data_IF_687767320488
#
_entry.id   IF_687767320488
#
_cell.length_a   1.000
_cell.length_b   1.000
_cell.length_c   1.000
_cell.angle_alpha   90.00
_cell.angle_beta   90.00
_cell.angle_gamma   90.00
#
_symmetry.space_group_name_H-M   'P 1'
#
loop_
_entity.id
_entity.type
_entity.pdbx_description
1 polymer ?
#
# COMPACT_ATOMS: atom_id res chain seq x y z
N UNK A 1 8.22 -4.90 22.00
CA UNK A 1 8.30 -6.41 21.02
C UNK A 1 8.20 -5.39 19.86
N UNK A 2 8.96 -5.40 18.84
CA UNK A 2 8.68 -5.06 17.24
C UNK A 2 7.29 -5.07 16.46
N UNK A 3 7.03 -3.77 15.71
CA UNK A 3 5.82 -4.00 15.12
C UNK A 3 5.62 -5.58 14.41
N UNK A 4 4.58 -5.98 14.03
CA UNK A 4 4.19 -7.17 13.13
C UNK A 4 4.38 -6.36 11.98
N UNK A 5 5.33 -7.26 10.87
CA UNK A 5 5.82 -6.36 9.46
C UNK A 5 5.02 -7.57 8.31
N UNK A 6 5.34 -7.15 6.96
CA UNK A 6 4.86 -7.59 5.89
C UNK A 6 6.08 -7.76 4.96
N UNK A 7 6.03 -8.52 4.38
CA UNK A 7 7.44 -8.68 3.13
C UNK A 7 7.12 -7.75 1.89
N UNK A 8 8.09 -7.05 1.48
CA UNK A 8 7.87 -7.02 0.26
C UNK A 8 9.10 -7.28 -0.58
N UNK A 9 9.23 -7.31 -2.33
CA UNK A 9 9.77 -7.13 -3.37
C UNK A 9 10.08 -6.22 -3.98
N UNK A 10 10.84 -5.04 -4.19
CA UNK A 10 11.22 -4.21 -5.43
C UNK A 10 12.13 -4.49 -6.62
N UNK A 11 11.57 -4.12 -7.36
CA UNK A 11 12.51 -4.33 -8.54
C UNK A 11 12.31 -3.23 -9.66
N UNK A 12 12.93 -2.78 -10.79
CA UNK A 12 13.46 -1.34 -11.96
C UNK A 12 13.76 -1.98 -12.76
N UNK A 13 13.03 -1.71 -14.20
CA UNK A 13 13.90 -1.60 -15.69
C UNK A 13 13.72 -0.59 -15.78
N UNK A 14 14.09 -0.12 -16.94
CA UNK A 14 14.19 1.23 -17.72
C UNK A 14 13.81 1.21 -19.30
N UNK A 15 12.31 1.44 -19.87
CA UNK A 15 11.87 0.78 -21.14
C UNK A 15 12.33 2.06 -22.44
N UNK A 16 13.43 2.49 -21.80
CA UNK A 16 13.74 3.70 -22.64
C UNK A 16 12.75 4.78 -22.69
N UNK A 17 12.99 5.95 -23.44
CA UNK A 17 12.15 7.11 -23.26
C UNK A 17 10.50 6.83 -24.11
N UNK A 18 10.71 6.43 -25.50
CA UNK A 18 9.26 5.89 -25.91
C UNK A 18 8.47 5.23 -25.14
N UNK A 19 9.01 3.90 -24.20
CA UNK A 19 8.62 3.14 -23.31
C UNK A 19 7.89 3.81 -22.23
N UNK A 20 8.36 4.90 -21.42
CA UNK A 20 7.91 5.60 -20.63
C UNK A 20 6.78 6.70 -21.04
N UNK A 21 6.89 7.17 -22.26
CA UNK A 21 6.10 7.86 -22.75
C UNK A 21 4.86 6.89 -23.16
N UNK A 22 4.78 5.84 -23.48
CA UNK A 22 4.05 4.85 -23.88
C UNK A 22 3.08 4.41 -22.26
N UNK A 23 3.97 4.18 -21.49
CA UNK A 23 2.99 4.32 -20.12
C UNK A 23 2.51 5.35 -19.22
N UNK A 24 2.84 6.82 -19.67
CA UNK A 24 2.52 7.63 -18.90
C UNK A 24 2.95 7.92 -17.49
N UNK A 25 1.97 8.74 -17.39
CA UNK A 25 2.62 9.03 -15.23
C UNK A 25 1.18 8.15 -14.44
N UNK A 26 0.61 7.20 -15.01
CA UNK A 26 -0.45 6.66 -14.10
C UNK A 26 0.42 5.47 -13.26
N UNK A 27 0.09 5.28 -12.28
CA UNK A 27 0.67 3.75 -11.34
C UNK A 27 -0.72 2.87 -11.66
N UNK A 28 0.22 2.02 -11.69
CA UNK A 28 -0.71 0.81 -12.35
C UNK A 28 -1.09 -0.42 -10.90
N UNK A 29 -2.28 0.01 -10.24
CA UNK A 29 -2.15 -1.29 -9.25
C UNK A 29 -2.86 -2.54 -9.41
N UNK A 30 -2.55 -3.56 -8.37
CA UNK A 30 -2.66 -5.21 -8.98
C UNK A 30 -3.05 -5.70 -7.83
N UNK A 31 -4.30 -6.84 -7.84
CA UNK A 31 -4.55 -7.75 -7.20
C UNK A 31 -4.61 -9.13 -7.50
N UNK A 32 -3.21 -9.50 -7.89
CA UNK A 32 -3.58 -10.92 -8.37
C UNK A 32 -3.76 -12.26 -7.61
N UNK A 33 -4.74 -12.92 -8.32
CA UNK A 33 -5.59 -14.52 -7.74
C UNK A 33 -4.14 -15.34 -7.03
N UNK A 34 -3.15 -14.72 -7.03
CA UNK A 34 -1.38 -15.87 -6.35
C UNK A 34 -2.44 -15.15 -4.36
N UNK A 35 -2.65 -16.05 -3.51
CA UNK A 35 -2.78 -16.43 -2.21
C UNK A 35 -1.90 -15.11 -1.42
N UNK A 36 -0.55 -15.29 -2.18
CA UNK A 36 1.19 -15.01 -1.44
C UNK A 36 1.46 -13.73 -1.48
N UNK A 37 0.62 -12.83 -2.71
CA UNK A 37 0.67 -11.60 -3.20
C UNK A 37 -0.41 -10.80 -2.64
N UNK A 38 -0.16 -10.08 -1.68
CA UNK A 38 -1.85 -9.86 -1.50
C UNK A 38 -1.84 -7.99 -2.12
N UNK A 39 -0.90 -7.49 -3.12
CA UNK A 39 -1.13 -6.00 -3.59
C UNK A 39 0.34 -6.17 -4.59
N UNK A 40 0.26 -6.17 -5.98
CA UNK A 40 1.48 -5.35 -6.65
C UNK A 40 1.33 -3.86 -7.48
N UNK A 41 2.58 -3.30 -7.78
CA UNK A 41 2.43 -2.17 -8.33
C UNK A 41 3.48 -1.96 -9.20
N UNK A 42 2.95 -1.09 -10.37
CA UNK A 42 3.90 -0.56 -11.25
C UNK A 42 3.73 0.98 -10.97
N UNK A 43 4.98 1.83 -10.80
CA UNK A 43 4.92 3.15 -10.62
C UNK A 43 6.02 3.89 -11.49
N UNK A 44 5.64 4.83 -12.52
CA UNK A 44 6.80 5.52 -12.74
C UNK A 44 7.80 6.53 -12.25
N UNK A 45 9.04 6.57 -12.60
CA UNK A 45 10.08 7.01 -11.94
C UNK A 45 10.67 7.52 -12.44
N UNK A 46 10.39 9.18 -13.53
CA UNK A 46 11.45 9.46 -14.60
C UNK A 46 11.15 8.47 -15.73
N UNK A 47 12.89 8.06 -15.97
CA UNK A 47 13.06 7.69 -16.83
C UNK A 47 12.90 5.44 -16.47
N UNK A 48 12.59 5.47 -15.50
CA UNK A 48 12.43 3.85 -15.35
C UNK A 48 11.09 3.65 -15.06
N UNK A 49 10.55 2.34 -14.33
CA UNK A 49 9.59 1.69 -14.14
C UNK A 49 10.01 0.86 -12.80
N UNK A 50 9.39 1.18 -11.43
CA UNK A 50 9.36 0.14 -10.22
C UNK A 50 8.56 -0.27 -10.12
N UNK A 51 8.39 -1.67 -9.85
CA UNK A 51 7.33 -2.73 -9.68
C UNK A 51 7.64 -3.34 -8.31
N UNK A 52 6.82 -3.39 -7.46
CA UNK A 52 7.23 -4.21 -6.52
C UNK A 52 5.60 -4.85 -5.77
N UNK A 53 5.95 -6.10 -5.11
CA UNK A 53 4.84 -6.87 -4.79
C UNK A 53 4.88 -6.83 -2.95
N UNK A 54 4.23 -7.25 -2.53
CA UNK A 54 4.06 -7.37 -1.29
C UNK A 54 3.00 -8.82 -0.43
N UNK A 55 3.10 -9.02 0.82
CA UNK A 55 2.36 -10.24 1.35
C UNK A 55 3.19 -10.56 2.45
N UNK A 56 2.46 -11.84 3.20
CA UNK A 56 3.28 -11.59 4.13
C UNK A 56 4.53 -12.55 3.58
N UNK A 57 4.59 -13.01 3.21
CA UNK A 57 6.05 -14.25 2.92
C UNK A 57 6.66 -14.44 1.55
N UNK A 58 6.02 -12.71 0.90
CA UNK A 58 7.02 -12.65 -0.71
C UNK A 58 8.76 -12.89 -1.25
N UNK A 59 8.88 -13.46 -1.97
CA UNK A 59 10.18 -14.18 -2.14
C UNK A 59 10.31 -13.47 -3.59
N UNK A 60 11.63 -13.94 -4.19
CA UNK A 60 11.79 -13.60 -5.86
C UNK A 60 11.34 -14.10 -6.80
N UNK A 61 10.78 -15.70 -6.33
CA UNK A 61 10.53 -16.84 -7.12
C UNK A 61 8.93 -15.72 -7.35
N UNK A 62 7.83 -15.67 -6.58
CA UNK A 62 7.25 -14.61 -6.10
C UNK A 62 6.87 -13.42 -7.32
N UNK A 63 7.71 -13.19 -7.17
CA UNK A 63 8.47 -11.26 -8.37
C UNK A 63 8.48 -11.84 -9.24
N UNK A 64 9.22 -13.05 -10.17
CA UNK A 64 9.14 -13.76 -11.24
C UNK A 64 7.99 -14.10 -11.67
N UNK A 65 7.08 -14.87 -10.95
CA UNK A 65 6.05 -15.68 -11.35
C UNK A 65 4.92 -14.35 -11.51
N UNK A 66 4.75 -13.30 -10.96
CA UNK A 66 3.75 -11.13 -11.01
C UNK A 66 4.13 -11.06 -12.36
N UNK A 67 6.04 -10.73 -12.80
CA UNK A 67 6.04 -10.55 -13.49
C UNK A 67 5.81 -11.14 -15.06
N UNK A 68 5.21 -12.50 -14.76
CA UNK A 68 4.99 -13.31 -15.95
C UNK A 68 3.80 -13.23 -15.69
N UNK A 69 2.23 -12.50 -15.20
CA UNK A 69 1.21 -12.56 -15.56
C UNK A 69 1.27 -11.56 -16.80
N UNK A 70 -0.06 -12.48 -17.39
CA UNK A 70 -0.38 -12.01 -18.66
C UNK A 70 -0.49 -10.01 -18.80
N UNK A 71 -1.34 -9.99 -17.29
CA UNK A 71 -2.16 -8.40 -17.17
C UNK A 71 -0.70 -7.69 -17.11
N UNK A 72 0.10 -8.02 -16.44
CA UNK A 72 1.38 -7.41 -15.99
C UNK A 72 1.98 -7.27 -17.38
N UNK A 73 2.67 -7.83 -18.12
CA UNK A 73 3.28 -8.28 -19.30
C UNK A 73 2.77 -7.06 -20.42
N UNK A 74 1.32 -7.08 -20.29
CA UNK A 74 0.18 -5.73 -21.01
C UNK A 74 0.51 -4.98 -20.76
N UNK A 75 0.80 -4.31 -19.56
CA UNK A 75 1.14 -3.03 -19.01
C UNK A 75 2.81 -2.60 -19.00
N UNK A 76 3.61 -3.49 -19.55
CA UNK A 76 5.28 -3.28 -19.17
C UNK A 76 5.39 -2.73 -20.74
N UNK A 77 5.48 -1.55 -21.20
CA UNK A 77 6.15 -1.51 -22.27
C UNK A 77 7.77 -2.00 -22.40
N UNK A 78 8.24 -2.36 -23.45
CA UNK A 78 9.55 -2.82 -23.63
C UNK A 78 10.31 -3.88 -22.95
N UNK A 79 9.76 -4.62 -21.98
CA UNK A 79 10.10 -4.94 -21.02
C UNK A 79 10.99 -6.45 -21.68
N UNK A 80 11.06 -7.51 -22.74
CA UNK A 80 11.65 -7.94 -23.21
C UNK A 80 13.25 -7.35 -23.08
N UNK A 81 12.92 -6.31 -23.46
CA UNK A 81 14.63 -5.57 -23.51
C UNK A 81 14.98 -5.04 -22.35
N UNK A 82 14.71 -5.11 -21.32
CA UNK A 82 15.21 -5.34 -19.68
C UNK A 82 16.67 -5.06 -19.89
N UNK A 83 17.29 -4.24 -18.99
CA UNK A 83 19.14 -4.36 -19.19
C UNK A 83 19.74 -3.26 -20.43
N UNK A 84 18.59 -3.33 -21.38
CA UNK A 84 19.60 -2.58 -22.53
C UNK A 84 19.83 -0.90 -22.38
N UNK A 85 19.14 -0.51 -21.59
CA UNK A 85 19.33 1.02 -21.01
C UNK A 85 20.38 0.97 -19.92
N UNK A 86 19.94 -0.15 -18.70
CA UNK A 86 20.61 0.23 -17.24
C UNK A 86 21.31 -1.77 -16.90
N UNK A 87 22.49 -2.11 -17.20
CA UNK A 87 22.66 -3.41 -16.81
C UNK A 87 22.09 -3.89 -15.44
N UNK A 88 21.82 -2.57 -14.51
CA UNK A 88 21.20 -3.07 -13.09
C UNK A 88 19.65 -3.58 -13.18
N UNK A 89 19.32 -3.45 -14.01
CA UNK A 89 17.63 -3.31 -14.47
C UNK A 89 17.49 -5.01 -13.90
N UNK A 90 16.20 -5.19 -13.46
CA UNK A 90 15.73 -6.49 -12.79
C UNK A 90 16.52 -6.79 -11.69
N UNK A 91 17.26 -5.91 -10.73
CA UNK A 91 17.77 -6.38 -9.36
C UNK A 91 16.73 -6.37 -8.56
N UNK A 92 16.63 -7.45 -7.75
CA UNK A 92 15.46 -7.60 -6.59
C UNK A 92 15.91 -7.52 -5.24
N UNK A 93 15.35 -6.29 -4.85
CA UNK A 93 15.48 -5.29 -3.04
C UNK A 93 14.29 -5.97 -2.53
N UNK A 94 14.56 -7.42 -1.49
CA UNK A 94 13.77 -8.03 -0.32
C UNK A 94 13.75 -6.65 0.70
N UNK A 95 12.50 -5.90 1.31
CA UNK A 95 12.25 -5.28 2.63
C UNK A 95 11.18 -5.76 3.23
N UNK A 96 11.25 -5.25 4.45
CA UNK A 96 9.89 -5.49 5.44
C UNK A 96 9.30 -3.91 6.01
N UNK A 97 7.76 -4.14 5.65
CA UNK A 97 7.47 -2.65 6.66
C UNK A 97 7.13 -3.03 7.62
N UNK A 98 5.90 -2.25 8.63
CA UNK A 98 5.26 -2.63 10.07
C UNK A 98 4.04 -2.64 9.05
N UNK A 99 3.41 -3.61 9.45
CA UNK A 99 1.49 -3.41 9.44
C UNK A 99 0.66 -3.34 10.13
N UNK A 100 1.41 -2.68 11.68
CA UNK A 100 0.72 -2.42 12.86
C UNK A 100 1.92 -2.23 14.11
N UNK A 101 1.09 -1.86 15.61
CA UNK A 101 2.30 -1.16 16.34
C UNK A 101 3.63 -1.82 16.92
N UNK A 102 4.60 -0.94 17.59
CA UNK A 102 5.30 -1.58 18.17
C UNK A 102 4.42 -1.87 19.89
N UNK A 103 4.83 -2.67 20.53
CA UNK A 103 4.56 -2.76 21.92
C UNK A 103 5.23 -1.73 22.85
N UNK A 104 5.06 -0.65 22.98
CA UNK A 104 5.48 0.61 23.87
C UNK A 104 6.28 0.98 23.31
N UNK A 105 6.00 2.17 22.26
CA UNK A 105 6.60 3.08 21.31
C UNK A 105 7.27 4.05 22.47
N UNK A 106 6.94 4.46 23.09
CA UNK A 106 7.49 5.62 23.84
C UNK A 106 7.60 5.45 25.50
N UNK A 107 8.61 6.01 26.18
CA UNK A 107 9.18 5.72 27.60
C UNK A 107 9.88 6.73 28.03
N UNK A 108 10.68 6.41 29.37
CA UNK A 108 11.58 7.62 29.87
C UNK A 108 12.62 7.65 28.96
N UNK A 109 12.78 9.41 29.02
CA UNK A 109 14.18 9.11 28.06
C UNK A 109 13.95 8.70 26.46
N UNK A 110 13.19 8.06 25.60
CA UNK A 110 13.06 7.54 24.86
C UNK A 110 11.88 7.34 24.34
N UNK A 111 12.14 7.70 22.42
CA UNK A 111 10.72 7.45 21.87
C UNK A 111 10.71 6.97 20.39
N UNK A 112 10.46 6.40 20.15
CA UNK A 112 10.37 5.61 18.21
C UNK A 112 9.63 5.99 17.51
N UNK A 113 9.90 6.21 16.35
CA UNK A 113 9.27 7.00 15.08
C UNK A 113 9.37 6.29 13.94
N UNK A 114 8.20 6.90 12.76
CA UNK A 114 8.25 5.88 11.85
C UNK A 114 8.09 4.29 12.04
N UNK A 115 8.92 3.34 10.53
CA UNK A 115 8.45 2.03 11.04
C UNK A 115 8.72 1.37 12.24
N UNK A 116 9.79 2.22 13.23
CA UNK A 116 10.26 1.42 14.36
C UNK A 116 8.79 1.07 15.35
N UNK A 117 8.30 2.27 15.12
CA UNK A 117 7.21 2.64 15.94
C UNK A 117 5.84 2.16 15.68
N UNK A 118 6.00 1.21 14.23
CA UNK A 118 4.68 1.00 13.91
C UNK A 118 3.87 2.27 13.41
N UNK A 119 4.24 3.67 13.14
CA UNK A 119 3.24 4.64 13.56
C UNK A 119 3.53 4.93 11.85
N UNK A 120 2.76 4.09 11.07
CA UNK A 120 2.98 4.26 9.28
C UNK A 120 1.79 4.06 8.76
N UNK A 121 0.96 4.83 7.88
CA UNK A 121 -0.31 4.71 6.89
C UNK A 121 -0.06 3.04 6.26
N UNK A 122 0.09 2.07 6.49
CA UNK A 122 0.76 1.01 5.97
C UNK A 122 -0.53 0.73 4.50
N UNK A 123 -0.09 0.64 3.53
CA UNK A 123 -0.81 0.19 2.08
C UNK A 123 -1.29 1.10 1.31
N UNK A 124 -0.74 2.60 2.01
CA UNK A 124 -0.70 3.60 1.19
C UNK A 124 0.77 4.52 0.55
N UNK A 125 1.69 3.38 1.01
CA UNK A 125 2.89 3.88 0.00
C UNK A 125 3.62 5.28 1.08
N UNK A 126 2.82 6.05 2.14
CA UNK A 126 3.65 6.82 2.25
C UNK A 126 4.85 6.54 3.66
N UNK A 127 5.19 5.81 3.84
CA UNK A 127 5.89 5.71 4.86
C UNK A 127 7.01 6.56 5.22
N UNK A 128 7.78 7.29 4.30
CA UNK A 128 8.66 8.12 4.23
C UNK A 128 8.16 9.26 5.38
N UNK A 129 7.19 9.86 4.42
CA UNK A 129 6.02 10.75 4.98
C UNK A 129 5.66 10.66 6.73
N UNK A 130 4.88 9.47 6.82
CA UNK A 130 5.30 8.86 8.18
C UNK A 130 6.33 9.56 9.18
N UNK A 131 6.98 8.58 8.46
CA UNK A 131 8.60 8.99 9.28
C UNK A 131 9.12 10.15 10.12
N UNK A 132 8.80 11.21 8.49
CA UNK A 132 9.75 12.71 8.71
C UNK A 132 8.48 12.87 9.96
N UNK A 133 6.95 12.60 9.66
CA UNK A 133 6.42 13.38 10.63
C UNK A 133 6.37 13.30 11.83
N UNK A 134 6.06 11.78 12.44
CA UNK A 134 6.22 11.21 13.43
C UNK A 134 8.16 11.77 14.12
N UNK A 135 8.60 11.87 13.70
CA UNK A 135 9.86 12.13 13.89
C UNK A 135 9.62 14.21 14.01
N UNK A 136 9.22 15.05 13.52
CA UNK A 136 8.60 16.00 13.68
C UNK A 136 8.05 15.94 15.29
N UNK A 137 7.14 15.66 14.65
CA UNK A 137 6.18 15.14 16.64
C UNK A 137 7.13 14.91 17.49
N UNK A 138 7.77 13.44 17.76
CA UNK A 138 8.48 13.12 18.96
C UNK A 138 9.71 14.52 19.27
N UNK A 139 10.15 15.09 18.08
CA UNK A 139 11.07 15.94 18.26
C UNK A 139 10.60 17.47 19.29
N UNK A 140 9.05 17.73 18.77
CA UNK A 140 8.45 18.99 19.69
C UNK A 140 8.07 18.66 20.77
N UNK A 141 7.36 17.41 21.28
CA UNK A 141 7.07 16.84 22.43
C UNK A 141 8.42 17.06 23.72
N UNK A 142 9.44 16.42 23.08
CA UNK A 142 11.14 17.05 23.51
C UNK A 142 11.14 18.01 24.30
N UNK A 143 10.89 18.64 23.12
CA UNK A 143 11.52 20.82 23.41
C UNK A 143 10.38 21.05 24.25
N UNK A 144 9.15 20.90 24.11
CA UNK A 144 8.24 21.62 24.85
C UNK A 144 7.04 21.09 26.16
N UNK A 145 7.38 19.63 26.22
CA UNK A 145 6.80 19.00 27.28
C UNK A 145 7.96 18.01 28.01
N UNK A 146 8.67 17.73 27.16
CA UNK A 146 9.91 17.18 28.09
C UNK A 146 10.02 15.64 27.49
N UNK A 147 11.18 15.00 28.03
CA UNK A 147 11.52 13.37 27.76
C UNK A 147 10.83 12.38 28.96
N UNK A 148 10.15 12.82 29.95
CA UNK A 148 8.89 11.77 30.74
C UNK A 148 8.35 10.49 29.98
N UNK A 149 7.81 9.33 30.39
CA UNK A 149 7.01 8.69 29.88
C UNK A 149 5.89 9.47 29.96
N UNK A 150 5.39 9.80 31.15
CA UNK A 150 4.41 10.62 31.21
C UNK A 150 4.08 11.78 29.91
N UNK A 151 4.88 12.57 29.54
CA UNK A 151 5.14 13.23 28.36
C UNK A 151 4.81 12.63 27.23
N UNK A 152 5.55 12.10 26.67
CA UNK A 152 5.05 10.98 25.80
C UNK A 152 3.56 10.56 25.63
N UNK A 153 3.46 9.93 26.67
CA UNK A 153 1.65 8.88 26.40
C UNK A 153 0.75 10.30 26.59
N UNK A 154 1.28 11.86 27.32
CA UNK A 154 0.38 12.27 27.20
C UNK A 154 0.14 12.79 25.54
N UNK A 155 1.33 13.54 25.02
CA UNK A 155 1.30 14.64 24.01
C UNK A 155 2.23 13.74 22.97
N UNK A 156 2.84 12.97 22.83
CA UNK A 156 2.96 11.99 21.64
C UNK A 156 1.63 11.32 21.18
N UNK A 157 1.29 10.68 21.32
CA UNK A 157 0.35 9.79 21.32
C UNK A 157 -1.04 10.87 21.21
N UNK A 158 -0.93 11.83 21.55
CA UNK A 158 -2.34 12.59 21.05
C UNK A 158 -1.79 13.03 19.78
N UNK A 159 -0.61 13.52 19.55
CA UNK A 159 0.14 14.32 18.79
C UNK A 159 -0.31 13.49 17.30
N UNK A 160 -0.03 11.99 17.17
CA UNK A 160 0.09 11.16 16.07
C UNK A 160 -1.49 10.36 15.79
N UNK A 161 -2.74 10.87 16.65
CA UNK A 161 -3.93 10.34 16.70
C UNK A 161 -4.54 10.01 15.51
N UNK A 162 -4.17 10.85 14.66
CA UNK A 162 -4.37 11.07 13.27
C UNK A 162 -3.67 9.38 12.49
N UNK A 163 -2.92 8.94 12.86
CA UNK A 163 -2.36 7.75 12.45
C UNK A 163 -3.01 6.64 13.15
N UNK A 164 -2.74 6.65 14.79
CA UNK A 164 -3.19 5.63 15.45
C UNK A 164 -4.77 5.66 15.37
N UNK A 165 -5.36 6.30 15.43
CA UNK A 165 -7.00 5.98 14.72
C UNK A 165 -7.44 5.37 13.33
N UNK A 166 -6.42 5.76 12.47
CA UNK A 166 -6.47 5.32 10.99
C UNK A 166 -5.95 3.49 11.19
N UNK A 167 -5.26 3.09 11.98
CA UNK A 167 -4.22 2.34 11.56
C UNK A 167 -5.58 0.57 11.35
N UNK A 168 -6.73 0.58 12.68
CA UNK A 168 -7.58 -0.41 12.84
C UNK A 168 -8.32 -0.23 11.49
N UNK A 169 -8.98 0.98 10.72
CA UNK A 169 -9.51 1.06 9.38
C UNK A 169 -8.85 0.34 8.07
N UNK A 170 -7.59 0.62 8.31
CA UNK A 170 -6.29 0.16 7.29
C UNK A 170 -6.30 -1.27 7.38
N UNK A 171 -6.28 -2.23 8.71
CA UNK A 171 -6.34 -3.30 8.84
C UNK A 171 -7.49 -4.19 8.42
N UNK A 172 -8.88 -3.69 8.45
CA UNK A 172 -9.86 -4.25 8.32
C UNK A 172 -9.98 -3.77 6.62
N UNK A 173 -10.18 -2.83 6.17
CA UNK A 173 -10.02 -2.78 4.33
C UNK A 173 -8.76 -3.50 3.76
N UNK A 174 -7.58 -4.18 4.49
CA UNK A 174 -6.34 -5.29 3.78
C UNK A 174 -7.08 -6.56 3.83
N UNK A 175 -8.03 -6.93 5.06
CA UNK A 175 -8.40 -8.25 4.99
C UNK A 175 -9.55 -8.14 4.12
N UNK A 176 -10.37 -7.36 4.15
CA UNK A 176 -11.52 -7.56 3.16
C UNK A 176 -11.02 -6.87 1.81
N UNK A 177 -10.26 -6.74 1.05
CA UNK A 177 -9.52 -6.82 -0.17
C UNK A 177 -8.75 -8.02 -0.12
N UNK A 178 -8.16 -8.76 0.58
CA UNK A 178 -7.44 -10.15 0.61
C UNK A 178 -8.40 -11.62 0.47
N UNK A 179 -10.07 -10.80 1.39
CA UNK A 179 -10.85 -12.06 1.23
C UNK A 179 -11.15 -12.01 0.31
N UNK A 180 -12.05 -10.95 -0.76
CA UNK A 180 -12.51 -10.27 -1.86
C UNK A 180 -11.47 -11.05 -3.32
N UNK A 181 -10.02 -10.41 -3.11
CA UNK A 181 -8.75 -11.28 -3.97
C UNK A 181 -9.43 -12.88 -3.85
N UNK A 182 -8.96 -13.80 -3.02
CA UNK A 182 -9.16 -14.79 -2.50
C UNK A 182 -10.54 -15.20 -3.34
N UNK A 183 -11.78 -15.07 -2.98
CA UNK A 183 -13.18 -15.41 -3.27
C UNK A 183 -12.96 -15.38 -4.76
N UNK A 184 -12.36 -14.44 -5.89
CA UNK A 184 -12.40 -13.98 -7.39
C UNK A 184 -13.46 -12.97 -7.32
N UNK A 185 -13.52 -12.31 -6.32
CA UNK A 185 -14.87 -11.19 -6.17
C UNK A 185 -14.19 -9.95 -6.82
N UNK A 186 -12.51 -9.75 -7.11
CA UNK A 186 -12.30 -8.68 -7.42
C UNK A 186 -12.26 -7.90 -8.87
N UNK A 187 -13.11 -8.61 -9.84
CA UNK A 187 -13.06 -8.37 -11.14
C UNK A 187 -14.78 -8.11 -11.14
N UNK A 188 -15.29 -8.72 -10.69
CA UNK A 188 -16.77 -8.05 -10.24
C UNK A 188 -17.25 -6.86 -9.68
N UNK A 189 -15.88 -6.72 -8.42
CA UNK A 189 -16.07 -4.76 -7.48
C UNK A 189 -15.10 -3.90 -8.57
N UNK A 190 -14.31 -4.25 -9.53
CA UNK A 190 -13.67 -3.14 -10.32
C UNK A 190 -14.74 -3.13 -11.56
N UNK A 191 -15.27 -3.81 -11.87
CA UNK A 191 -16.13 -3.60 -12.99
C UNK A 191 -17.24 -3.09 -12.38
N UNK A 192 -17.99 -3.54 -11.44
CA UNK A 192 -19.03 -2.36 -10.73
C UNK A 192 -18.48 -1.22 -10.49
N UNK A 193 -16.77 -0.37 -10.03
CA UNK A 193 -16.42 0.11 -9.79
C UNK A 193 -16.33 1.07 -10.50
N UNK A 194 -16.23 0.96 -12.70
CA UNK A 194 -15.99 1.52 -13.46
C UNK A 194 -17.30 2.20 -14.13
N UNK A 195 -18.65 1.75 -13.59
CA UNK A 195 -19.59 2.17 -13.69
C UNK A 195 -20.37 2.73 -12.15
N UNK A 196 -19.53 2.94 -11.04
CA UNK A 196 -19.98 3.48 -9.93
C UNK A 196 -18.94 4.94 -9.41
N UNK A 197 -18.75 5.76 -9.62
CA UNK A 197 -17.97 6.57 -9.48
C UNK A 197 -17.35 6.71 -8.00
N UNK A 198 -18.47 6.66 -7.12
CA UNK A 198 -17.91 6.30 -5.99
C UNK A 198 -17.12 5.00 -4.92
N UNK A 199 -17.67 4.21 -5.65
CA UNK A 199 -17.33 2.66 -5.72
C UNK A 199 -15.23 3.20 -6.39
N UNK A 200 -15.61 3.86 -7.55
CA UNK A 200 -14.09 3.93 -8.11
C UNK A 200 -13.14 4.90 -7.25
N UNK A 201 -13.93 5.77 -6.90
CA UNK A 201 -12.90 7.01 -5.79
C UNK A 201 -12.57 5.98 -4.16
N UNK A 202 -13.78 5.31 -3.32
CA UNK A 202 -13.38 4.37 -2.78
C UNK A 202 -12.05 3.61 -3.17
N UNK A 203 -11.83 2.87 -4.26
CA UNK A 203 -11.00 2.02 -4.36
C UNK A 203 -9.44 2.65 -4.50
N UNK A 204 -9.36 3.88 -5.35
CA UNK A 204 -8.71 4.60 -5.59
C UNK A 204 -7.89 5.38 -4.23
N UNK A 205 -8.36 6.14 -3.71
CA UNK A 205 -8.03 6.51 -2.63
C UNK A 205 -7.76 5.44 -1.72
N UNK A 206 -8.13 4.43 -1.60
CA UNK A 206 -7.49 2.80 -0.67
C UNK A 206 -5.56 3.07 -0.82
N UNK A 207 -5.41 3.07 -2.08
CA UNK A 207 -4.30 3.17 -2.71
C UNK A 207 -3.80 4.50 -2.94
N UNK A 208 -4.33 5.70 -3.51
CA UNK A 208 -3.63 6.82 -3.57
C UNK A 208 -3.23 8.15 -2.08
N UNK A 209 -3.50 7.27 -1.21
CA UNK A 209 -3.34 7.72 0.14
C UNK A 209 -3.90 9.72 -0.03
N UNK A 210 -4.66 9.94 -0.39
CA UNK A 210 -5.09 11.31 -0.31
C UNK A 210 -6.24 11.47 1.24
N UNK A 211 -6.39 10.04 1.62
CA UNK A 211 -7.36 10.06 2.51
C UNK A 211 -7.18 9.11 3.56
N UNK A 212 -8.51 9.05 4.68
CA UNK A 212 -7.72 8.30 5.62
C UNK A 212 -8.73 7.46 5.54
N UNK A 213 -8.23 6.13 5.78
CA UNK A 213 -9.14 5.14 5.49
C UNK A 213 -10.18 4.85 6.25
N UNK A 214 -10.88 5.32 7.59
CA UNK A 214 -12.16 5.61 7.90
C UNK A 214 -12.90 6.39 7.06
N UNK A 215 -12.33 7.06 6.20
CA UNK A 215 -13.60 8.19 5.23
C UNK A 215 -13.81 7.26 3.85
N UNK A 216 -12.92 6.47 3.59
CA UNK A 216 -12.98 5.52 2.74
C UNK A 216 -13.91 4.21 2.96
N UNK A 217 -14.43 4.16 3.92
CA UNK A 217 -14.88 2.71 4.35
C UNK A 217 -16.36 3.46 4.57
N UNK A 218 -16.06 4.62 5.22
CA UNK A 218 -18.03 5.64 5.16
C UNK A 218 -18.56 5.69 3.84
N UNK A 219 -17.50 6.12 2.88
CA UNK A 219 -17.93 5.97 1.59
C UNK A 219 -18.44 5.08 0.83
N UNK A 220 -17.57 3.98 0.73
CA UNK A 220 -17.39 2.85 -0.11
C UNK A 220 -18.45 1.96 0.69
N UNK A 221 -19.21 2.00 1.75
CA UNK A 221 -20.47 0.93 2.23
C UNK A 221 -21.80 1.86 1.98
N UNK A 222 -21.78 2.65 1.40
CA UNK A 222 -23.11 3.43 0.03
C UNK A 222 -23.96 1.87 0.53
N UNK A 223 -25.46 2.15 0.45
CA UNK A 223 -26.33 0.93 0.24
C UNK A 223 -26.22 0.57 -1.27
N UNK A 224 -25.94 2.02 -2.37
CA UNK A 224 -25.50 2.01 -3.83
C UNK A 224 -24.78 0.84 -4.03
N UNK A 225 -23.08 0.99 -3.26
CA UNK A 225 -22.12 0.15 -3.50
C UNK A 225 -22.13 -1.26 -3.68
N UNK A 226 -23.09 -1.65 -2.04
CA UNK A 226 -22.94 -3.33 -1.99
C UNK A 226 -24.05 -4.04 -3.12
N UNK A 227 -25.38 -3.10 -2.82
CA UNK A 227 -26.25 -3.23 -4.35
C UNK A 227 -25.94 -3.35 -5.76
N UNK A 228 -24.69 -2.80 -6.22
CA UNK A 228 -23.66 -2.61 -7.61
C UNK A 228 -22.95 -4.40 -7.43
N UNK A 229 -22.40 -4.24 -6.23
CA UNK A 229 -21.37 -5.52 -6.13
C UNK A 229 -22.25 -6.96 -6.26
N UNK A 230 -23.46 -6.50 -5.96
CA UNK A 230 -24.39 -7.75 -5.41
C UNK A 230 -24.70 -7.96 -6.73
N UNK A 231 -25.50 -6.89 -7.61
CA UNK A 231 -25.25 -7.33 -9.00
C UNK A 231 -24.79 -7.77 -10.52
N UNK A 232 -23.79 -7.38 -10.06
CA UNK A 232 -22.57 -8.01 -11.19
C UNK A 232 -22.25 -9.10 -10.52
N UNK A 233 -22.12 -10.02 -9.47
CA UNK A 233 -21.64 -10.99 -9.37
C UNK A 233 -23.22 -11.84 -9.40
N UNK A 234 -24.32 -12.08 -9.65
CA UNK A 234 -25.46 -12.12 -10.08
C UNK A 234 -25.69 -12.26 -11.74
N UNK A 235 -24.75 -11.73 -12.86
CA UNK A 235 -24.83 -11.96 -13.89
C UNK A 235 -23.10 -12.72 -14.36
N UNK A 236 -22.82 -13.38 -13.26
CA UNK A 236 -22.07 -14.32 -13.51
C UNK A 236 -22.17 -15.54 -13.53
N UNK A 237 -23.35 -15.77 -12.82
CA UNK A 237 -23.94 -16.78 -12.83
C UNK A 237 -25.07 -17.54 -13.38
N UNK A 238 -25.38 -16.81 -14.60
CA UNK A 238 -26.27 -17.16 -15.40
C UNK A 238 -25.71 -17.02 -17.06
#
# INVERSE_FOLDING_TARGET
>A
RPPPTLSSIVTKYHPGEAGITKFGSRIHAFLPSSPRIEFGGVTPKGNHLTINIVGDSVDTALMDDFLAFPEIRHVLPDFENAGRFNSNDLRYFKGRFPRGLAHHFAGDRFVMVGDAAGLVRAFKGKGVTSAIQTGIRAARVILRDGISKVAFQSRYYSANADILSDLPYGQAMRHFTILAARLGMMDPILQAAERNPDLYRALFDAVSAHRSYREILQEGLSWASVGAVGGAWLHRTS
#
